data_IF_265452370101
#
_entry.id   IF_265452370101
#
_cell.length_a   1.000
_cell.length_b   1.000
_cell.length_c   1.000
_cell.angle_alpha   90.00
_cell.angle_beta   90.00
_cell.angle_gamma   90.00
#
_symmetry.space_group_name_H-M   'P 1'
#
loop_
_entity.id
_entity.type
_entity.pdbx_description
1 polymer ?
#
# COMPACT_ATOMS: atom_id res chain seq x y z
N UNK A 1 -20.88 -14.74 -2.16
CA UNK A 1 -19.53 -15.00 -1.94
C UNK A 1 -19.35 -15.84 -3.52
N UNK A 2 -18.10 -15.56 -3.97
CA UNK A 2 -17.88 -16.40 -4.86
C UNK A 2 -16.27 -16.81 -4.77
N UNK A 3 -16.85 -18.46 -5.35
CA UNK A 3 -15.54 -19.33 -5.25
C UNK A 3 -15.00 -19.31 -6.57
N UNK A 4 -13.03 -19.39 -5.84
CA UNK A 4 -12.34 -19.41 -6.81
C UNK A 4 -11.14 -20.46 -6.38
N UNK A 5 -10.93 -20.66 -7.68
CA UNK A 5 -9.64 -21.93 -7.42
C UNK A 5 -8.14 -21.29 -7.48
N UNK A 6 -7.59 -21.74 -6.93
CA UNK A 6 -6.29 -21.22 -6.70
C UNK A 6 -5.02 -22.10 -6.94
N UNK A 7 -4.15 -22.18 -7.79
CA UNK A 7 -3.25 -23.41 -7.65
C UNK A 7 -1.99 -22.48 -7.24
N UNK A 8 -1.28 -23.19 -6.36
CA UNK A 8 0.56 -22.41 -6.38
C UNK A 8 1.12 -23.21 -6.13
N UNK A 9 2.11 -22.52 -6.43
CA UNK A 9 3.67 -23.51 -6.22
C UNK A 9 3.74 -24.29 -5.23
N UNK A 10 4.38 -25.45 -4.93
CA UNK A 10 4.33 -25.89 -4.16
C UNK A 10 5.26 -25.45 -2.77
N UNK A 11 6.06 -24.63 -2.90
CA UNK A 11 7.05 -23.97 -1.99
C UNK A 11 6.10 -22.90 -1.53
N UNK A 12 5.19 -22.29 -2.43
CA UNK A 12 4.42 -21.41 -1.44
C UNK A 12 3.30 -21.85 -0.76
N UNK A 13 2.75 -23.09 -1.48
CA UNK A 13 1.93 -23.57 -0.64
C UNK A 13 2.24 -24.39 0.75
N UNK A 14 3.30 -24.87 0.54
CA UNK A 14 4.02 -25.46 1.92
C UNK A 14 3.76 -24.62 3.24
N UNK A 15 4.80 -23.26 2.84
CA UNK A 15 4.90 -21.85 3.41
C UNK A 15 3.18 -21.31 3.89
N UNK A 16 2.68 -21.64 3.07
CA UNK A 16 1.08 -20.98 3.18
C UNK A 16 0.52 -21.56 4.35
N UNK A 17 0.65 -23.28 4.24
CA UNK A 17 0.01 -23.93 5.15
C UNK A 17 0.61 -24.11 6.31
N UNK A 18 2.10 -24.05 6.56
CA UNK A 18 2.88 -23.65 7.77
C UNK A 18 2.59 -22.16 8.69
N UNK A 19 2.61 -21.27 7.55
CA UNK A 19 1.71 -20.23 8.60
C UNK A 19 0.34 -19.99 8.91
N UNK A 20 -0.80 -20.76 8.07
CA UNK A 20 -2.01 -20.76 8.56
C UNK A 20 -1.87 -21.92 9.47
N UNK A 21 -0.81 -22.76 10.00
CA UNK A 21 -0.78 -23.61 11.01
C UNK A 21 -0.65 -23.08 12.29
N UNK A 22 0.38 -22.35 12.37
CA UNK A 22 0.51 -20.75 13.14
C UNK A 22 -0.71 -19.79 13.84
N UNK A 23 -1.01 -19.81 12.97
CA UNK A 23 -2.30 -18.40 13.34
C UNK A 23 -3.80 -19.43 13.78
N UNK A 24 -3.58 -20.73 13.36
CA UNK A 24 -4.73 -21.80 13.93
C UNK A 24 -5.57 -21.59 12.95
N UNK A 25 -5.47 -21.31 11.36
CA UNK A 25 -6.10 -20.83 11.01
C UNK A 25 -6.67 -21.86 9.57
N UNK A 26 -7.96 -22.03 9.05
CA UNK A 26 -7.59 -23.35 7.82
C UNK A 26 -7.15 -22.37 6.56
N UNK A 27 -6.70 -23.23 5.38
CA UNK A 27 -5.67 -22.90 4.67
C UNK A 27 -6.88 -21.31 3.57
N UNK A 28 -8.02 -22.05 3.74
CA UNK A 28 -9.03 -20.93 3.10
C UNK A 28 -8.70 -19.73 3.63
N UNK A 29 -9.04 -20.13 5.31
CA UNK A 29 -9.59 -18.64 5.92
C UNK A 29 -7.92 -17.63 6.03
N UNK A 30 -6.91 -18.44 5.79
CA UNK A 30 -5.78 -17.59 5.20
C UNK A 30 -4.95 -17.01 4.17
N UNK A 31 -5.93 -17.78 3.19
CA UNK A 31 -5.64 -16.94 1.99
C UNK A 31 -6.71 -16.14 1.76
N UNK A 32 -7.88 -15.43 3.10
CA UNK A 32 -9.01 -14.72 2.75
C UNK A 32 -8.19 -13.26 3.61
N UNK A 33 -7.27 -13.81 4.81
CA UNK A 33 -6.72 -12.73 5.64
C UNK A 33 -5.70 -12.22 4.46
N UNK A 34 -5.03 -12.98 3.91
CA UNK A 34 -4.11 -12.84 3.00
C UNK A 34 -4.47 -11.28 2.17
N UNK A 35 -5.17 -11.92 1.36
CA UNK A 35 -6.18 -11.08 -0.07
C UNK A 35 -6.71 -9.86 0.66
N UNK A 36 -7.39 -10.08 1.58
CA UNK A 36 -7.80 -8.79 2.49
C UNK A 36 -6.53 -7.91 2.88
N UNK A 37 -5.50 -8.81 3.07
CA UNK A 37 -4.55 -7.57 4.01
C UNK A 37 -3.54 -6.93 2.21
N UNK A 38 -3.74 -7.73 1.25
CA UNK A 38 -3.22 -6.88 0.35
C UNK A 38 -3.70 -6.03 -0.17
N UNK A 39 -4.87 -6.47 -0.12
CA UNK A 39 -6.18 -4.92 -0.83
C UNK A 39 -5.90 -4.08 0.09
N UNK A 40 -6.05 -4.12 1.53
CA UNK A 40 -5.78 -2.61 1.85
C UNK A 40 -4.17 -1.93 1.99
N UNK A 41 -3.23 -2.58 1.86
CA UNK A 41 -2.12 -2.27 1.50
C UNK A 41 -1.85 -1.92 0.13
N UNK A 42 -2.83 -2.17 -0.85
CA UNK A 42 -2.66 -1.61 -2.16
C UNK A 42 -3.62 -0.03 -1.97
N UNK A 43 -4.57 -0.30 -1.69
CA UNK A 43 -5.63 1.00 -0.88
C UNK A 43 -4.25 2.30 -0.60
N UNK A 44 -4.01 1.51 0.75
CA UNK A 44 -3.01 2.02 1.42
C UNK A 44 -1.93 3.32 0.51
N UNK A 45 -1.18 2.26 -0.40
CA UNK A 45 -0.46 2.61 -1.47
C UNK A 45 -0.97 4.43 -2.42
N UNK A 46 -2.52 3.07 -3.25
CA UNK A 46 -3.09 4.39 -3.86
C UNK A 46 -3.18 5.82 -2.95
N UNK A 47 -3.44 5.80 -1.49
CA UNK A 47 -4.27 7.12 -1.21
C UNK A 47 -2.75 7.74 -0.89
N UNK A 48 -1.27 7.03 -0.64
CA UNK A 48 -0.40 7.66 -0.44
C UNK A 48 0.27 8.34 -1.80
N UNK A 49 -0.18 8.18 -3.20
CA UNK A 49 0.27 8.21 -4.07
C UNK A 49 -0.39 9.74 -4.54
N UNK A 50 -1.45 9.56 -4.35
CA UNK A 50 -2.73 10.38 -4.48
C UNK A 50 -2.47 12.07 -3.81
N UNK A 51 -2.30 11.79 -2.26
CA UNK A 51 -2.27 12.89 -1.42
C UNK A 51 -0.43 13.26 -1.87
N UNK A 52 1.00 12.38 -2.44
CA UNK A 52 1.57 13.21 -2.47
C UNK A 52 1.77 13.61 -4.11
N UNK A 53 1.03 13.15 -4.70
CA UNK A 53 0.38 14.03 -6.28
C UNK A 53 -0.19 15.47 -5.85
N UNK A 54 -0.85 15.31 -4.74
CA UNK A 54 -1.33 16.80 -4.63
C UNK A 54 -0.58 17.74 -3.54
N UNK A 55 0.05 17.14 -2.71
CA UNK A 55 0.85 17.70 -2.52
C UNK A 55 1.95 18.68 -3.43
N UNK A 56 2.80 17.70 -4.37
CA UNK A 56 3.54 18.46 -5.19
C UNK A 56 2.76 19.70 -6.21
N UNK A 57 1.21 19.14 -6.41
CA UNK A 57 0.86 20.90 -7.10
C UNK A 57 0.99 21.64 -6.46
N UNK A 58 0.30 21.52 -5.00
CA UNK A 58 0.39 22.16 -4.10
C UNK A 58 1.74 23.11 -4.23
N UNK A 59 2.33 22.55 -3.98
CA UNK A 59 4.04 23.33 -3.83
C UNK A 59 4.26 23.71 -4.90
N UNK A 60 4.46 23.19 -5.87
CA UNK A 60 4.47 24.00 -7.17
C UNK A 60 3.73 25.19 -7.67
N UNK A 61 2.15 25.20 -6.96
CA UNK A 61 1.51 26.70 -7.30
C UNK A 61 1.84 27.54 -6.36
N UNK A 62 2.66 26.95 -5.35
CA UNK A 62 3.05 27.98 -3.88
C UNK A 62 4.25 28.60 -4.55
N UNK A 63 5.12 27.61 -5.21
CA UNK A 63 6.45 28.22 -5.77
C UNK A 63 5.96 28.90 -6.75
N UNK A 64 4.96 29.23 -7.61
CA UNK A 64 5.16 29.91 -8.72
C UNK A 64 4.71 31.35 -8.01
N UNK A 65 3.69 31.48 -7.32
CA UNK A 65 3.01 32.60 -6.73
C UNK A 65 3.91 33.66 -5.89
N UNK A 66 4.48 32.64 -4.47
CA UNK A 66 5.43 33.41 -4.09
C UNK A 66 7.23 33.25 -4.42
N UNK A 67 7.23 33.39 -5.35
CA UNK A 67 8.44 33.17 -6.22
C UNK A 67 9.94 33.92 -5.82
N UNK A 68 9.05 35.38 -5.36
CA UNK A 68 9.71 36.10 -4.75
C UNK A 68 10.57 36.04 -3.05
N UNK A 69 9.62 35.07 -2.78
CA UNK A 69 9.85 34.72 -0.92
C UNK A 69 10.26 33.67 -0.86
N UNK A 70 10.39 32.94 -2.01
CA UNK A 70 11.07 31.71 -2.08
C UNK A 70 12.48 31.20 -1.50
N UNK A 71 13.31 32.39 -1.33
CA UNK A 71 14.51 32.22 -0.82
C UNK A 71 14.47 32.24 0.63
N UNK A 72 13.36 32.73 1.23
CA UNK A 72 13.14 32.56 2.87
C UNK A 72 12.59 31.36 3.05
N UNK A 73 11.49 31.10 2.33
CA UNK A 73 10.68 29.65 2.79
C UNK A 73 11.73 28.53 2.48
N UNK A 74 12.77 28.42 2.87
CA UNK A 74 13.62 27.15 2.60
C UNK A 74 12.92 25.72 3.43
N UNK A 75 12.50 25.13 3.06
CA UNK A 75 11.99 23.29 3.84
C UNK A 75 13.28 22.52 4.05
N UNK A 76 14.06 22.71 5.15
CA UNK A 76 14.93 21.62 5.51
C UNK A 76 14.71 20.08 5.15
N UNK A 77 13.51 19.89 5.35
CA UNK A 77 12.99 18.52 5.31
C UNK A 77 12.47 18.34 3.87
N UNK A 78 12.54 18.88 3.07
CA UNK A 78 11.91 18.70 1.95
C UNK A 78 12.91 17.46 0.95
#
# INVERSE_FOLDING_TARGET
MIAISLKLPEDLEEASRRCAASLRLSRAAYIRLAVERMNREMETRARARRLAEVSRRVRGESMRINKEFSAIERDPDA
#
